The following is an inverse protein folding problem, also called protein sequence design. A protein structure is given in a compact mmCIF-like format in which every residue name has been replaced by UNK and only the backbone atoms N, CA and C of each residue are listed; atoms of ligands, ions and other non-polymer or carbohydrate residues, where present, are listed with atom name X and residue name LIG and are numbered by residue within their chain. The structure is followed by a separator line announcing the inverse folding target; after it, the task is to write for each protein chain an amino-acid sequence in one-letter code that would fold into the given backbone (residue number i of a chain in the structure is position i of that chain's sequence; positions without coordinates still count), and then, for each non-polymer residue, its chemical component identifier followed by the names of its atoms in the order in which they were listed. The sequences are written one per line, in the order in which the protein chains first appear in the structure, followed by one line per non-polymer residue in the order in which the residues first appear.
data_IF_640557434204
#
_entry.id   IF_640557434204
#
_cell.length_a   1.000
_cell.length_b   1.000
_cell.length_c   1.000
_cell.angle_alpha   90.00
_cell.angle_beta   90.00
_cell.angle_gamma   90.00
#
_symmetry.space_group_name_H-M   'P 1'
#
loop_
_entity.id
_entity.type
_entity.pdbx_description
1 polymer ?
#
# COMPACT_ATOMS: atom_id res chain seq x y z
N UNK A 1 -7.24 6.96 -0.69
CA UNK A 1 -5.89 6.57 -0.12
C UNK A 1 -4.79 5.60 -0.71
N UNK A 2 -3.89 6.56 -0.87
CA UNK A 2 -3.04 5.48 -1.94
C UNK A 2 -1.51 5.38 -0.87
N UNK A 3 -0.72 5.35 -0.27
CA UNK A 3 0.72 4.86 -0.03
C UNK A 3 1.56 4.00 -0.95
N UNK A 4 2.62 4.22 -0.53
CA UNK A 4 4.06 3.11 -0.62
C UNK A 4 4.40 2.58 0.40
N UNK A 5 5.30 1.53 0.11
CA UNK A 5 5.70 1.03 1.54
C UNK A 5 7.29 0.62 0.62
N UNK A 6 8.05 0.41 1.87
CA UNK A 6 9.68 0.94 1.48
C UNK A 6 10.36 -0.07 2.23
N UNK A 7 10.86 -0.84 2.21
CA UNK A 7 12.41 -1.43 2.97
C UNK A 7 13.48 -0.48 3.28
N UNK A 8 13.33 1.13 2.91
CA UNK A 8 14.93 1.71 3.03
C UNK A 8 13.93 3.11 3.50
N UNK A 9 14.94 3.79 3.92
CA UNK A 9 14.33 4.89 5.42
C UNK A 9 14.41 6.58 3.40
N UNK A 10 15.00 5.84 3.04
CA UNK A 10 15.33 7.22 1.69
C UNK A 10 14.79 6.21 0.43
N UNK A 11 13.58 6.06 0.03
CA UNK A 11 13.35 5.35 -1.28
C UNK A 11 13.71 6.19 -2.58
N UNK A 12 13.73 7.68 -2.45
CA UNK A 12 13.96 8.41 -4.05
C UNK A 12 15.77 7.92 -4.02
N UNK A 13 16.47 7.29 -3.38
CA UNK A 13 18.12 6.94 -4.19
C UNK A 13 17.83 5.89 -5.13
N UNK A 14 17.17 4.61 -4.57
CA UNK A 14 17.45 3.52 -4.94
C UNK A 14 16.18 2.83 -5.64
N UNK A 15 14.75 3.74 -5.28
CA UNK A 15 13.54 2.70 -5.76
C UNK A 15 13.39 2.00 -7.10
N UNK A 16 14.55 2.12 -8.41
CA UNK A 16 14.17 1.58 -9.16
C UNK A 16 15.25 0.08 -9.20
N UNK A 17 15.57 -0.26 -7.87
CA UNK A 17 16.17 -1.65 -8.04
C UNK A 17 15.90 -2.38 -6.61
N UNK A 18 14.96 -1.26 -6.33
CA UNK A 18 14.24 -2.12 -5.04
C UNK A 18 12.88 -2.50 -5.21
N UNK A 19 12.48 -3.84 -4.18
CA UNK A 19 10.99 -4.33 -4.20
C UNK A 19 10.29 -3.05 -3.50
N UNK A 20 9.11 -2.98 -3.40
CA UNK A 20 7.87 -2.11 -2.76
C UNK A 20 6.90 -2.46 -2.79
N UNK A 21 5.71 -2.00 -2.27
CA UNK A 21 4.57 -2.16 -2.53
C UNK A 21 3.72 -0.72 -2.33
N UNK A 22 2.75 -0.30 -3.37
CA UNK A 22 1.45 -0.04 -3.31
C UNK A 22 0.43 0.19 -3.01
N UNK A 23 0.01 0.29 -1.80
CA UNK A 23 -1.63 0.41 -1.05
C UNK A 23 -2.38 1.16 -1.44
N UNK A 24 -3.40 0.71 -2.14
CA UNK A 24 -5.01 1.22 -2.89
C UNK A 24 -5.91 1.01 -1.83
N UNK A 25 -6.80 2.57 -1.14
CA UNK A 25 -8.14 2.28 -0.60
C UNK A 25 -8.94 3.22 -1.65
N UNK A 26 -10.00 3.00 -2.19
CA UNK A 26 -10.99 3.70 -2.91
C UNK A 26 -12.18 3.21 -3.03
N UNK A 27 -13.06 4.08 -3.76
CA UNK A 27 -14.29 3.40 -4.07
C UNK A 27 -14.17 3.03 -5.54
N UNK A 28 -15.37 2.21 -5.97
CA UNK A 28 -15.60 1.89 -6.96
C UNK A 28 -16.82 1.55 -7.57
N UNK A 29 -17.76 1.82 -8.61
CA UNK A 29 -18.90 0.74 -9.03
C UNK A 29 -18.35 -0.57 -9.19
N UNK A 30 -18.86 -1.40 -8.73
CA UNK A 30 -19.41 -2.87 -9.51
C UNK A 30 -20.91 -3.20 -9.45
N UNK A 31 -21.05 -3.60 -10.64
CA UNK A 31 -22.91 -3.92 -11.07
C UNK A 31 -23.93 -2.88 -10.75
N UNK A 32 -22.92 -1.32 -10.76
CA UNK A 32 -23.98 -0.34 -10.26
C UNK A 32 -24.29 -0.16 -8.49
N UNK A 33 -23.54 -1.10 -7.56
CA UNK A 33 -23.90 -0.44 -6.77
C UNK A 33 -22.01 0.10 -6.24
N UNK A 34 -22.12 1.28 -5.30
CA UNK A 34 -20.23 1.67 -4.86
C UNK A 34 -20.06 0.61 -3.86
N UNK A 35 -19.03 0.33 -4.03
CA UNK A 35 -18.10 -0.60 -2.95
C UNK A 35 -16.72 -0.13 -2.67
N UNK A 36 -15.99 -0.38 -1.78
CA UNK A 36 -15.04 0.11 -1.45
C UNK A 36 -14.29 -1.12 -1.96
N UNK A 37 -12.64 -1.04 -2.43
CA UNK A 37 -11.77 -1.93 -2.40
C UNK A 37 -10.19 -1.31 -2.12
N UNK A 38 -9.72 -2.53 -1.23
CA UNK A 38 -8.13 -2.10 -1.16
C UNK A 38 -7.37 -3.54 -2.04
N UNK A 39 -6.47 -2.37 -3.00
CA UNK A 39 -5.61 -2.91 -3.55
C UNK A 39 -4.55 -2.69 -3.13
N UNK A 40 -3.45 -4.01 -3.44
CA UNK A 40 -2.00 -3.74 -3.42
C UNK A 40 -1.54 -4.25 -4.53
N UNK A 41 -0.25 -3.34 -5.17
CA UNK A 41 0.95 -3.69 -6.22
C UNK A 41 1.79 -4.23 -5.59
N UNK A 42 2.44 -5.24 -6.01
CA UNK A 42 3.84 -5.68 -6.08
C UNK A 42 4.40 -4.88 -6.82
N UNK A 43 5.90 -3.95 -6.62
CA UNK A 43 6.40 -3.88 -7.81
C UNK A 43 8.10 -4.35 -7.27
N UNK A 44 9.12 -4.69 -8.65
CA UNK A 44 9.78 -4.78 -8.43
C UNK A 44 10.74 -4.48 -9.87
N UNK A 45 11.80 -4.17 -10.18
CA UNK A 45 13.09 -4.17 -11.10
C UNK A 45 13.31 -5.30 -11.48
N UNK A 46 13.37 -5.93 -12.73
CA UNK A 46 13.39 -7.54 -13.74
C UNK A 46 14.67 -6.60 -14.60
N UNK A 47 16.06 -7.09 -13.79
CA UNK A 47 17.16 -6.89 -14.31
C UNK A 47 17.69 -7.14 -16.20
N UNK A 48 16.53 -8.68 -16.10
CA UNK A 48 16.61 -9.18 -16.92
C UNK A 48 15.89 -8.98 -18.73
N UNK A 49 14.71 -8.08 -18.15
CA UNK A 49 13.74 -7.69 -19.09
C UNK A 49 14.06 -6.34 -18.78
N UNK A 50 14.72 -5.81 -18.37
CA UNK A 50 15.39 -3.64 -17.92
C UNK A 50 13.84 -3.70 -18.07
N UNK A 51 13.18 -3.90 -16.91
CA UNK A 51 11.59 -2.73 -16.91
C UNK A 51 11.31 -3.46 -15.50
N UNK A 52 10.61 -2.11 -14.73
CA UNK A 52 9.69 -2.65 -13.67
C UNK A 52 8.13 -3.49 -13.58
N UNK A 53 8.32 -4.59 -13.56
CA UNK A 53 7.39 -5.28 -12.82
C UNK A 53 6.25 -4.82 -11.92
N UNK A 54 4.94 -4.94 -12.23
CA UNK A 54 4.08 -4.79 -11.51
C UNK A 54 2.61 -5.78 -11.40
N UNK A 55 2.19 -6.37 -10.12
CA UNK A 55 1.74 -7.44 -10.21
C UNK A 55 0.24 -6.40 -9.18
N UNK A 56 -0.74 -6.48 -9.57
CA UNK A 56 -2.09 -5.92 -8.50
C UNK A 56 -2.50 -7.65 -7.79
N UNK A 57 -2.50 -7.19 -6.72
CA UNK A 57 -3.82 -8.38 -5.79
C UNK A 57 -4.94 -7.39 -5.27
N UNK A 58 -6.00 -7.45 -5.34
CA UNK A 58 -7.40 -6.98 -5.05
C UNK A 58 -7.30 -8.05 -3.46
N UNK A 59 -7.88 -7.43 -2.73
CA UNK A 59 -7.89 -7.64 -1.19
C UNK A 59 -8.91 -7.21 -0.57
N UNK A 60 -9.85 -7.08 -1.41
CA UNK A 60 -11.77 -6.79 -1.06
C UNK A 60 -11.89 -8.34 -1.70
N UNK A 61 -13.50 -8.42 -1.52
CA UNK A 61 -14.30 -9.37 -2.05
C UNK A 61 -14.75 -8.79 -3.45
N UNK A 62 -15.17 -9.64 -4.08
CA UNK A 62 -15.42 -9.59 -5.74
C UNK A 62 -16.20 -7.84 -5.93
N UNK A 63 -17.34 -7.98 -4.95
CA UNK A 63 -17.88 -7.00 -5.23
C UNK A 63 -17.45 -5.35 -4.22
N UNK A 64 -16.76 -5.72 -3.74
CA UNK A 64 -15.75 -4.73 -2.98
C UNK A 64 -16.49 -5.00 -1.31
N UNK A 65 -15.90 -3.90 -0.52
CA UNK A 65 -16.75 -3.71 1.45
C UNK A 65 -17.67 -3.26 0.78
N UNK A 66 -18.51 -3.09 2.23
CA UNK A 66 -20.02 -2.70 1.91
C UNK A 66 -19.55 -1.21 2.65
N UNK A 67 -18.88 -1.42 3.68
CA UNK A 67 -18.20 0.20 3.80
C UNK A 67 -17.02 0.65 4.31
N UNK A 68 -16.55 2.00 4.33
CA UNK A 68 -15.10 2.83 4.14
C UNK A 68 -14.31 2.05 5.42
N UNK A 69 -15.21 1.48 6.39
CA UNK A 69 -14.32 0.62 8.11
C UNK A 69 -13.45 -0.18 7.73
N UNK A 70 -14.68 -1.14 7.13
CA UNK A 70 -14.41 -2.36 6.58
C UNK A 70 -13.14 -2.56 5.68
N UNK A 71 -13.11 -1.66 5.00
CA UNK A 71 -12.11 -1.89 3.96
C UNK A 71 -10.53 -1.20 4.19
N UNK A 72 -11.33 0.12 5.21
CA UNK A 72 -9.91 0.35 5.99
C UNK A 72 -9.07 -0.37 7.10
N UNK A 73 -10.01 -1.19 7.81
CA UNK A 73 -9.33 -2.19 8.99
C UNK A 73 -8.49 -3.47 7.92
N UNK A 74 -9.21 -3.53 6.40
CA UNK A 74 -8.10 -4.81 5.21
C UNK A 74 -6.93 -3.73 4.95
N UNK A 75 -7.28 -2.82 5.11
CA UNK A 75 -5.68 -1.82 4.52
C UNK A 75 -5.19 -1.86 5.48
N UNK A 76 -5.27 -1.36 6.43
CA UNK A 76 -4.42 -1.19 8.13
C UNK A 76 -3.82 -2.93 8.30
N UNK A 77 -4.67 -3.70 8.74
CA UNK A 77 -4.11 -5.15 8.12
C UNK A 77 -2.82 -5.50 7.31
N UNK A 78 -3.10 -5.08 6.01
CA UNK A 78 -2.12 -5.79 5.05
C UNK A 78 -1.13 -4.02 4.99
N UNK A 79 -1.16 -3.44 5.49
CA UNK A 79 0.05 -2.21 6.25
C UNK A 79 1.08 -3.22 6.80
N UNK A 80 0.25 -3.23 7.98
CA UNK A 80 0.93 -3.65 9.41
C UNK A 80 1.67 -5.26 9.30
N UNK A 81 1.08 -5.96 7.65
CA UNK A 81 1.89 -7.38 7.45
C UNK A 81 2.78 -7.11 6.65
N UNK A 82 2.72 -5.94 5.19
CA UNK A 82 4.16 -5.30 5.04
C UNK A 82 5.20 -4.83 5.78
N UNK A 83 4.62 -4.34 6.96
CA UNK A 83 5.51 -3.42 7.89
C UNK A 83 6.25 -4.70 8.16
N UNK A 84 5.70 -5.94 9.43
CA UNK A 84 6.27 -6.91 9.68
C UNK A 84 7.56 -7.59 8.66
N UNK A 85 7.08 -7.77 7.62
CA UNK A 85 7.95 -7.70 6.47
C UNK A 85 9.13 -6.80 6.53
N UNK A 86 9.23 -6.16 6.82
CA UNK A 86 10.28 -5.06 6.84
C UNK A 86 10.24 -3.78 5.80
N UNK A 87 8.76 -3.62 5.30
CA UNK A 87 8.35 -2.63 4.34
C UNK A 87 7.78 -1.37 5.56
N UNK A 88 8.69 -0.59 6.06
CA UNK A 88 8.23 -0.20 7.07
C UNK A 88 8.29 1.49 7.01
N UNK A 89 8.98 1.83 6.21
CA UNK A 89 8.76 3.23 5.59
C UNK A 89 7.90 3.37 4.34
N UNK A 90 6.68 3.91 4.84
CA UNK A 90 5.80 5.05 4.43
C UNK A 90 5.86 5.73 3.35
N UNK A 91 4.83 6.17 2.28
CA UNK A 91 4.90 7.30 1.73
C UNK A 91 3.49 7.23 1.32
N UNK A 92 2.75 8.63 1.80
CA UNK A 92 1.72 9.06 1.26
C UNK A 92 1.63 9.96 0.35
N UNK A 93 1.20 10.28 -1.13
CA UNK A 93 1.65 11.31 -1.80
C UNK A 93 0.30 12.03 -1.33
N UNK A 94 0.09 13.66 -1.18
CA UNK A 94 -0.58 14.38 -0.92
C UNK A 94 -0.53 15.73 -2.53
N UNK A 95 -1.80 15.94 -2.78
CA UNK A 95 -2.15 16.18 -4.29
C UNK A 95 -2.38 17.55 -4.40
N UNK A 96 -3.00 17.45 -3.12
CA UNK A 96 -3.30 19.24 -2.29
C UNK A 96 -1.84 20.16 -2.70
N UNK A 97 -1.88 21.29 -2.93
CA UNK A 97 -0.87 22.58 -3.51
C UNK A 97 -0.38 22.92 -2.18
N UNK A 98 -1.36 22.51 -1.09
CA UNK A 98 -1.14 23.54 0.26
C UNK A 98 -0.65 22.15 1.35
N UNK A 99 -0.29 21.23 0.78
CA UNK A 99 0.11 19.97 1.79
C UNK A 99 1.11 19.46 1.40
N UNK A 100 2.22 18.82 2.10
CA UNK A 100 3.62 18.68 1.92
C UNK A 100 3.14 16.78 1.92
N UNK A 101 3.72 16.12 0.95
CA UNK A 101 3.76 14.51 1.08
C UNK A 101 4.06 14.47 1.88
N UNK A 102 3.41 13.09 2.53
CA UNK A 102 4.06 12.27 4.54
C UNK A 102 4.74 11.54 4.43
N UNK A 103 5.85 11.46 4.45
CA UNK A 103 6.89 10.17 4.91
C UNK A 103 6.52 9.86 6.28
N UNK A 104 6.45 8.55 6.47
CA UNK A 104 6.11 7.80 8.31
C UNK A 104 6.91 6.35 8.25
N UNK A 105 7.64 6.32 9.35
CA UNK A 105 8.17 5.22 9.77
C UNK A 105 7.39 4.50 10.73
N UNK A 106 6.61 3.36 10.05
CA UNK A 106 5.87 2.40 10.89
C UNK A 106 5.97 1.37 11.79
N UNK A 107 5.70 2.07 13.61
CA UNK A 107 5.80 1.18 14.21
C UNK A 107 5.54 0.13 14.50
N UNK A 108 6.36 -1.08 14.37
CA UNK A 108 5.39 -2.63 15.15
C UNK A 108 5.67 -2.67 16.32
N UNK A 109 4.35 -2.35 16.87
CA UNK A 109 4.20 -2.55 18.31
C UNK A 109 4.27 -4.33 18.35
N UNK A 110 5.17 -4.66 19.02
CA UNK A 110 5.53 -6.06 19.17
C UNK A 110 4.12 -6.65 20.42
N UNK A 111 3.66 -7.12 19.67
CA UNK A 111 2.24 -7.94 20.85
C UNK A 111 3.18 -8.42 21.76
N UNK A 112 3.32 -8.32 23.52
CA UNK A 112 3.98 -9.17 24.05
C UNK A 112 3.15 -10.29 24.02
N UNK A 113 3.44 -11.40 23.58
CA UNK A 113 3.27 -13.00 24.08
C UNK A 113 3.03 -13.09 25.06
N UNK A 114 1.58 -12.92 25.03
CA UNK A 114 1.35 -13.47 26.60
C UNK A 114 1.32 -15.12 26.67
#
# INVERSE_FOLDING_TARGET
MIETLYKTKIPQTTAWRQQFYELRLGEQNVDGQPGYFVRETQCWWDPRAKRMVRVQYTLSPREGFLTIEEARERYQLQRMNRARGGFVHSFSPCYEPTKKSVYVLIEITRAVEA
#
